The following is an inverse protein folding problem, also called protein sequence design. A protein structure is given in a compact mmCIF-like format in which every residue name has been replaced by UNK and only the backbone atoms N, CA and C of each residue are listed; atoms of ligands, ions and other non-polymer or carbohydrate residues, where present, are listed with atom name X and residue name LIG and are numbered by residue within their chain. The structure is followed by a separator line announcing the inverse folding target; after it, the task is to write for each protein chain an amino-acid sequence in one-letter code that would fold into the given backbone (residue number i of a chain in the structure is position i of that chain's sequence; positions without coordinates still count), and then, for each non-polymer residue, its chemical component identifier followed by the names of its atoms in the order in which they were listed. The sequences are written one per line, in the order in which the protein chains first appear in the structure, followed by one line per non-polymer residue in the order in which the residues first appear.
data_IF_488786184649
#
_entry.id   IF_488786184649
#
_cell.length_a   1.000
_cell.length_b   1.000
_cell.length_c   1.000
_cell.angle_alpha   90.00
_cell.angle_beta   90.00
_cell.angle_gamma   90.00
#
_symmetry.space_group_name_H-M   'P 1'
#
loop_
_entity.id
_entity.type
_entity.pdbx_description
1 polymer ?
#
# COMPACT_ATOMS: atom_id res chain seq x y z
N UNK A 1 -20.46 -5.82 -13.15
CA UNK A 1 -18.36 -5.91 -12.69
C UNK A 1 -18.05 -4.69 -12.01
N UNK A 2 -17.82 -3.03 -12.90
CA UNK A 2 -17.23 -3.02 -13.03
C UNK A 2 -18.05 -1.44 -11.76
N UNK A 3 -19.10 -1.31 -12.23
CA UNK A 3 -20.32 -0.69 -11.58
C UNK A 3 -19.72 -1.47 -10.04
N UNK A 4 -20.34 -2.56 -9.89
CA UNK A 4 -19.80 -3.25 -8.56
C UNK A 4 -18.66 -2.82 -8.01
N UNK A 5 -17.48 -3.01 -8.65
CA UNK A 5 -16.32 -2.21 -8.07
C UNK A 5 -16.21 -0.81 -7.64
N UNK A 6 -16.79 0.11 -8.85
CA UNK A 6 -17.20 1.25 -7.69
C UNK A 6 -18.09 1.46 -6.60
N UNK A 7 -18.91 0.92 -6.53
CA UNK A 7 -20.29 1.05 -5.03
C UNK A 7 -19.56 0.15 -4.47
N UNK A 8 -18.43 -0.47 -4.48
CA UNK A 8 -17.42 -1.04 -3.34
C UNK A 8 -16.07 0.11 -2.97
N UNK A 9 -16.25 0.86 -3.46
CA UNK A 9 -15.04 1.82 -3.12
C UNK A 9 -14.17 2.07 -4.02
N UNK A 10 -14.01 1.59 -5.41
CA UNK A 10 -12.83 1.72 -6.61
C UNK A 10 -13.28 2.86 -6.98
N UNK A 11 -11.95 3.85 -6.80
CA UNK A 11 -11.71 5.29 -7.60
C UNK A 11 -11.72 4.96 -8.90
N UNK A 12 -11.04 4.64 -9.15
CA UNK A 12 -10.89 3.74 -10.80
C UNK A 12 -11.06 2.43 -11.42
N UNK A 13 -12.08 2.34 -12.30
CA UNK A 13 -12.13 0.69 -13.13
C UNK A 13 -11.58 0.71 -14.19
N UNK A 14 -10.26 0.60 -14.80
CA UNK A 14 -9.87 0.72 -16.29
C UNK A 14 -10.77 -1.28 -16.61
N UNK A 15 -11.11 -0.99 -18.01
CA UNK A 15 -11.65 -2.17 -18.66
C UNK A 15 -11.02 -2.37 -19.64
N UNK A 16 -9.85 -3.51 -19.99
CA UNK A 16 -8.70 -2.76 -20.86
C UNK A 16 -7.86 -4.44 -20.78
N UNK A 17 -7.05 -4.94 -21.41
CA UNK A 17 -6.40 -5.96 -21.63
C UNK A 17 -5.10 -5.26 -20.65
N UNK A 18 -4.85 -6.27 -20.15
CA UNK A 18 -4.02 -6.14 -18.61
C UNK A 18 -2.75 -5.54 -19.15
N UNK A 19 -1.61 -5.77 -19.93
CA UNK A 19 -0.77 -5.13 -20.82
C UNK A 19 -0.98 -3.59 -20.74
N UNK A 20 -1.63 -3.34 -21.05
CA UNK A 20 -2.15 -1.87 -22.18
C UNK A 20 -2.72 -1.66 -20.27
N UNK A 21 -3.52 -1.83 -19.46
CA UNK A 21 -4.02 -1.07 -18.27
C UNK A 21 -2.47 -1.02 -16.95
N UNK A 22 -1.73 -1.58 -17.36
CA UNK A 22 -0.49 -1.71 -16.23
C UNK A 22 0.43 -0.56 -16.78
N UNK A 23 0.35 -0.53 -18.36
CA UNK A 23 1.45 0.83 -18.67
C UNK A 23 0.82 2.45 -18.09
N UNK A 24 -0.66 2.24 -17.54
CA UNK A 24 -1.29 3.81 -17.52
C UNK A 24 -1.07 3.53 -15.97
N UNK A 25 -0.51 2.39 -15.33
CA UNK A 25 -0.32 2.11 -13.83
C UNK A 25 0.66 2.46 -13.35
N UNK A 26 1.19 4.35 -12.38
CA UNK A 26 2.20 4.08 -11.91
C UNK A 26 2.57 3.11 -11.28
N UNK A 27 4.32 2.45 -11.02
CA UNK A 27 4.66 2.53 -9.61
C UNK A 27 4.87 3.14 -9.03
N UNK A 28 5.71 2.87 -7.41
CA UNK A 28 5.63 3.72 -5.92
C UNK A 28 6.08 3.10 -5.05
N UNK A 29 7.03 4.32 -4.23
CA UNK A 29 7.00 3.53 -2.79
C UNK A 29 5.73 3.11 -1.94
N UNK A 30 4.53 3.46 -2.36
CA UNK A 30 3.58 3.68 -1.72
C UNK A 30 2.43 2.50 -2.54
N UNK A 31 2.82 2.21 -3.47
CA UNK A 31 1.93 1.55 -4.44
C UNK A 31 1.95 -0.11 -4.35
N UNK A 32 0.61 -0.39 -4.12
CA UNK A 32 0.44 -2.01 -3.58
C UNK A 32 -0.33 -2.87 -4.72
N UNK A 33 0.38 -3.85 -5.69
CA UNK A 33 -0.22 -4.61 -6.50
C UNK A 33 -0.72 -6.35 -5.90
N UNK A 34 -1.80 -6.56 -5.60
CA UNK A 34 -3.00 -7.85 -6.15
C UNK A 34 -2.94 -8.24 -7.35
N UNK A 35 -2.16 -9.24 -7.88
CA UNK A 35 -2.59 -10.37 -8.98
C UNK A 35 -3.56 -10.97 -8.45
N UNK A 36 -4.69 -11.13 -9.97
CA UNK A 36 -6.08 -11.88 -8.51
C UNK A 36 -6.87 -12.36 -10.30
N UNK A 37 -5.53 -12.99 -11.00
CA UNK A 37 -6.09 -13.63 -12.35
C UNK A 37 -6.44 -15.16 -12.81
N UNK A 38 -6.85 -15.51 -13.58
CA UNK A 38 -7.48 -16.72 -13.67
C UNK A 38 -6.75 -18.06 -13.96
N UNK A 39 -5.72 -16.64 -15.34
CA UNK A 39 -4.88 -17.58 -16.11
C UNK A 39 -3.67 -17.80 -15.37
N UNK A 40 -2.71 -18.49 -15.47
CA UNK A 40 -1.12 -18.34 -15.36
C UNK A 40 -0.64 -17.52 -16.47
N UNK A 41 -0.79 -17.67 -17.73
CA UNK A 41 -0.48 -16.74 -19.02
C UNK A 41 -0.46 -14.84 -18.25
N UNK A 42 -1.52 -14.34 -17.94
CA UNK A 42 -1.84 -13.14 -17.71
C UNK A 42 -1.06 -13.07 -16.25
N UNK A 43 -1.09 -13.79 -15.25
CA UNK A 43 -0.33 -13.41 -14.45
C UNK A 43 0.93 -13.54 -14.55
N UNK A 44 2.07 -14.45 -15.40
CA UNK A 44 3.12 -14.03 -16.01
C UNK A 44 3.16 -12.36 -16.52
N UNK A 45 2.40 -12.09 -17.57
CA UNK A 45 1.97 -11.08 -18.55
C UNK A 45 1.92 -9.70 -17.68
N UNK A 46 1.28 -9.84 -16.15
CA UNK A 46 1.27 -8.50 -15.27
C UNK A 46 2.57 -8.89 -14.49
N UNK A 47 3.08 -9.75 -14.08
CA UNK A 47 4.21 -9.91 -13.34
C UNK A 47 5.58 -9.32 -14.31
N UNK A 48 5.52 -9.59 -15.18
CA UNK A 48 6.64 -9.29 -16.09
C UNK A 48 6.56 -7.52 -16.03
N UNK A 49 5.58 -7.02 -16.32
CA UNK A 49 5.41 -5.39 -15.92
C UNK A 49 6.29 -5.04 -14.64
N UNK A 50 4.69 -5.36 -13.66
CA UNK A 50 4.66 -4.74 -12.20
C UNK A 50 6.23 -4.92 -11.66
N UNK A 51 6.88 -6.08 -11.76
CA UNK A 51 8.50 -5.83 -11.60
C UNK A 51 9.39 -4.98 -12.22
N UNK A 52 9.10 -4.40 -13.07
CA UNK A 52 9.61 -3.50 -13.70
C UNK A 52 9.60 -2.17 -12.90
N UNK A 53 8.73 -1.82 -12.13
CA UNK A 53 8.36 -0.92 -11.36
C UNK A 53 8.46 -0.57 -9.93
N UNK A 54 8.66 0.32 -9.37
CA UNK A 54 8.83 0.01 -8.12
C UNK A 54 7.69 0.43 -7.21
N UNK A 55 7.61 -0.72 -6.52
CA UNK A 55 6.01 -1.17 -5.64
C UNK A 55 6.62 -1.85 -4.16
N UNK A 56 5.80 -0.92 -3.33
CA UNK A 56 5.60 -1.16 -1.54
C UNK A 56 5.54 -2.77 -1.71
N UNK A 57 4.61 -3.60 -2.22
CA UNK A 57 4.19 -5.16 -1.99
C UNK A 57 3.46 -5.12 -3.29
N UNK A 58 3.89 -6.54 -4.00
CA UNK A 58 3.65 -7.31 -5.00
C UNK A 58 2.78 -8.21 -4.54
N UNK A 59 1.46 -8.88 -4.93
CA UNK A 59 0.91 -10.55 -4.43
C UNK A 59 0.50 -11.21 -5.32
N UNK A 60 0.13 -12.26 -5.18
CA UNK A 60 0.28 -13.32 -7.09
C UNK A 60 -1.24 -14.14 -6.29
N UNK A 61 -1.94 -14.13 -6.35
CA UNK A 61 -2.97 -15.22 -6.29
C UNK A 61 -2.79 -16.57 -6.57
N UNK A 62 -2.57 -17.92 -6.05
CA UNK A 62 -2.61 -18.80 -6.80
C UNK A 62 -1.88 -20.15 -5.66
N UNK A 63 -2.24 -21.28 -6.12
CA UNK A 63 -1.26 -22.43 -5.34
C UNK A 63 0.42 -22.63 -5.31
N UNK A 64 0.67 -23.15 -4.05
CA UNK A 64 2.18 -22.60 -4.11
C UNK A 64 2.86 -23.64 -5.43
N UNK A 65 2.54 -24.61 -6.45
CA UNK A 65 3.06 -25.14 -7.42
C UNK A 65 2.66 -24.13 -8.88
N UNK A 66 1.75 -23.40 -8.45
CA UNK A 66 1.48 -22.26 -9.50
C UNK A 66 2.33 -20.86 -9.39
N UNK A 67 2.37 -20.41 -8.11
CA UNK A 67 3.81 -19.83 -7.60
C UNK A 67 5.12 -20.19 -8.14
N UNK A 68 5.53 -21.34 -7.99
CA UNK A 68 6.86 -21.64 -7.97
C UNK A 68 6.67 -21.72 -10.00
N UNK A 69 5.99 -22.13 -10.55
CA UNK A 69 6.38 -22.50 -11.96
C UNK A 69 5.59 -20.73 -12.50
N UNK A 70 5.48 -20.09 -12.36
CA UNK A 70 5.58 -18.31 -12.83
C UNK A 70 6.94 -17.67 -12.15
N UNK A 71 7.07 -18.03 -10.86
CA UNK A 71 9.00 -17.82 -10.61
C UNK A 71 10.04 -17.93 -11.83
N UNK A 72 9.56 -19.63 -11.90
CA UNK A 72 11.03 -20.19 -12.86
C UNK A 72 10.57 -19.40 -14.19
N UNK A 73 9.81 -19.21 -14.58
CA UNK A 73 9.64 -18.63 -16.01
C UNK A 73 9.66 -16.82 -15.89
N UNK A 74 9.61 -16.38 -14.78
CA UNK A 74 9.99 -15.19 -14.50
C UNK A 74 11.71 -14.87 -15.08
N UNK A 75 12.06 -16.15 -13.89
CA UNK A 75 13.98 -16.13 -13.86
C UNK A 75 14.33 -16.18 -15.56
N UNK A 76 13.84 -17.39 -16.02
CA UNK A 76 13.72 -17.81 -17.43
C UNK A 76 13.96 -16.45 -18.19
N UNK A 77 13.00 -15.56 -18.23
CA UNK A 77 12.94 -14.27 -18.75
C UNK A 77 13.63 -12.83 -18.34
N UNK A 78 14.68 -13.52 -17.81
CA UNK A 78 15.71 -12.23 -17.05
C UNK A 78 15.65 -11.45 -16.30
N UNK A 79 14.59 -11.50 -15.52
CA UNK A 79 14.17 -10.67 -13.97
C UNK A 79 14.89 -10.75 -13.08
N UNK A 80 14.97 -9.90 -12.34
CA UNK A 80 15.85 -9.65 -11.24
C UNK A 80 14.92 -10.69 -10.43
N UNK A 81 16.48 -11.45 -9.56
CA UNK A 81 15.89 -12.68 -8.73
C UNK A 81 15.27 -11.60 -7.18
N UNK A 82 15.87 -11.15 -6.90
CA UNK A 82 15.30 -10.66 -6.12
C UNK A 82 13.78 -9.63 -5.68
N UNK A 83 13.51 -8.97 -7.01
CA UNK A 83 12.58 -8.81 -7.29
C UNK A 83 11.07 -9.66 -7.32
N UNK A 84 11.33 -10.94 -8.08
CA UNK A 84 10.84 -12.35 -7.56
C UNK A 84 10.95 -12.61 -6.68
N UNK A 85 11.93 -12.58 -5.73
CA UNK A 85 11.32 -13.05 -4.11
C UNK A 85 11.00 -12.74 -3.72
N UNK A 86 10.34 -11.28 -3.88
CA UNK A 86 9.88 -10.28 -2.88
C UNK A 86 8.66 -10.33 -3.46
N UNK A 87 8.34 -10.97 -4.27
CA UNK A 87 6.50 -11.34 -4.76
C UNK A 87 5.82 -12.26 -3.61
N UNK A 88 4.83 -11.94 -2.62
CA UNK A 88 4.34 -12.91 -1.58
C UNK A 88 3.00 -13.53 -2.72
N UNK A 89 3.41 -14.70 -2.68
CA UNK A 89 2.87 -15.60 -3.52
C UNK A 89 3.08 -17.34 -3.34
N UNK A 90 1.79 -17.73 -2.52
CA UNK A 90 0.47 -17.30 -2.69
C UNK A 90 0.39 -16.03 -1.37
N UNK A 91 -0.37 -15.41 -1.93
CA UNK A 91 -1.28 -14.05 -1.58
C UNK A 91 -1.64 -14.05 -0.23
N UNK A 92 -1.45 -13.33 0.54
CA UNK A 92 -1.84 -13.16 2.10
C UNK A 92 -1.07 -13.94 2.99
N UNK A 93 -1.84 -13.53 4.45
CA UNK A 93 -1.00 -14.83 5.07
C UNK A 93 -2.10 -16.04 5.41
N UNK A 94 -1.11 -17.30 5.73
CA UNK A 94 -1.25 -18.37 6.32
C UNK A 94 -2.23 -18.37 7.54
N UNK A 95 -3.70 -17.88 7.55
CA UNK A 95 -4.27 -18.10 8.14
C UNK A 95 -5.16 -19.57 8.32
N UNK A 96 -5.24 -20.33 7.29
CA UNK A 96 -6.71 -21.05 6.88
C UNK A 96 -7.41 -21.06 6.44
N UNK A 97 -7.19 -20.12 5.56
CA UNK A 97 -8.45 -19.07 4.93
C UNK A 97 -9.10 -20.18 3.55
N UNK A 98 -10.46 -20.61 3.46
CA UNK A 98 -11.18 -21.98 2.60
C UNK A 98 -12.34 -20.73 1.84
N UNK A 99 -12.83 -19.47 2.84
CA UNK A 99 -13.55 -18.77 1.97
C UNK A 99 -13.09 -17.82 1.52
N UNK A 100 -13.89 -17.09 0.05
CA UNK A 100 -13.68 -15.98 -0.75
C UNK A 100 -13.53 -14.52 -0.04
N UNK A 101 -14.25 -14.59 1.57
CA UNK A 101 -13.81 -13.11 2.17
C UNK A 101 -12.69 -13.80 3.31
N UNK A 102 -12.36 -14.89 4.17
CA UNK A 102 -11.36 -15.43 4.46
C UNK A 102 -10.02 -15.01 4.07
N UNK A 103 -10.05 -15.42 2.52
CA UNK A 103 -8.72 -15.17 1.84
C UNK A 103 -8.70 -13.73 1.43
N UNK A 104 -9.52 -13.01 1.50
CA UNK A 104 -9.85 -11.26 1.00
C UNK A 104 -8.98 -10.38 2.44
N UNK A 105 -9.58 -11.08 3.51
CA UNK A 105 -9.14 -10.92 5.05
C UNK A 105 -7.56 -10.89 4.91
N UNK A 106 -7.28 -12.19 4.59
CA UNK A 106 -5.43 -13.02 5.03
C UNK A 106 -4.75 -11.66 3.75
N UNK A 107 -5.44 -11.18 2.40
CA UNK A 107 -4.49 -10.60 1.63
C UNK A 107 -4.30 -9.02 2.50
N UNK A 108 -5.59 -8.33 2.78
CA UNK A 108 -5.64 -7.11 3.48
C UNK A 108 -4.73 -7.09 4.51
N UNK A 109 -4.95 -8.66 5.48
CA UNK A 109 -3.96 -8.01 7.24
C UNK A 109 -2.53 -8.71 6.42
N UNK A 110 -2.23 -9.25 5.14
CA UNK A 110 -0.60 -9.04 4.47
C UNK A 110 -0.28 -7.14 4.25
N UNK A 111 -1.35 -6.98 3.32
CA UNK A 111 -1.17 -5.84 3.25
C UNK A 111 -0.80 -4.70 4.33
N UNK A 112 -1.24 -4.73 5.67
CA UNK A 112 -1.56 -4.16 6.41
C UNK A 112 -0.52 -4.68 7.36
N UNK A 113 0.29 -5.64 7.97
CA UNK A 113 1.36 -6.09 7.85
C UNK A 113 2.84 -5.41 7.17
N UNK A 114 2.59 -5.45 5.91
CA UNK A 114 4.02 -4.85 5.25
C UNK A 114 3.86 -3.51 4.79
N UNK A 115 2.65 -2.99 5.33
CA UNK A 115 2.91 -1.44 5.48
C UNK A 115 3.27 -0.79 7.00
N UNK A 116 2.72 -1.32 7.92
CA UNK A 116 3.07 -1.23 9.25
C UNK A 116 4.58 -1.89 9.55
N UNK A 117 5.14 -2.55 8.73
CA UNK A 117 6.74 -3.36 8.92
C UNK A 117 7.90 -2.07 8.12
N UNK A 118 7.10 -0.94 7.28
CA UNK A 118 7.87 0.01 7.16
C UNK A 118 8.43 1.31 8.18
N UNK A 119 9.91 1.92 7.82
CA UNK A 119 9.61 2.73 8.83
C UNK A 119 8.70 3.79 8.72
N UNK A 120 7.84 3.64 9.31
CA UNK A 120 6.53 4.83 8.58
C UNK A 120 7.19 6.54 9.20
N UNK A 121 7.95 7.36 8.11
CA UNK A 121 7.73 8.50 7.82
C UNK A 121 6.64 8.58 7.53
N UNK A 122 5.95 9.38 8.97
CA UNK A 122 4.70 9.70 8.96
C UNK A 122 5.01 10.90 8.33
N UNK A 123 4.44 10.78 6.84
CA UNK A 123 3.61 12.25 6.61
C UNK A 123 2.73 12.53 6.89
N UNK A 124 2.95 13.97 6.22
CA UNK A 124 1.67 14.71 6.91
C UNK A 124 0.06 14.18 6.51
N UNK A 125 -0.55 14.25 7.64
CA UNK A 125 -1.86 13.65 7.42
C UNK A 125 -2.42 14.61 6.44
N UNK A 126 -3.47 14.70 5.38
CA UNK A 126 -4.22 15.97 4.50
C UNK A 126 -4.89 16.67 5.62
N UNK A 127 -5.67 16.93 6.49
CA UNK A 127 -6.01 16.86 7.42
C UNK A 127 -5.29 18.33 8.01
N UNK A 128 -3.96 17.93 8.37
CA UNK A 128 -3.15 18.78 8.92
C UNK A 128 -2.16 19.52 7.96
N UNK A 129 -1.95 19.24 6.62
CA UNK A 129 -1.69 19.60 5.90
C UNK A 129 -2.37 21.15 5.27
N UNK A 130 -3.78 20.95 5.21
CA UNK A 130 -4.79 21.52 4.79
C UNK A 130 -4.97 22.88 5.57
N UNK A 131 -4.67 22.70 7.28
CA UNK A 131 -4.68 23.34 8.48
C UNK A 131 -3.08 24.15 8.42
N UNK A 132 -2.65 23.90 7.84
CA UNK A 132 -0.72 24.79 7.45
C UNK A 132 -1.10 25.83 6.81
N UNK A 133 -2.09 24.84 5.15
CA UNK A 133 -2.07 25.87 4.52
C UNK A 133 -3.21 27.07 4.50
N UNK A 134 -4.08 26.92 5.22
CA UNK A 134 -5.22 27.66 5.60
C UNK A 134 -4.64 28.72 6.45
N UNK A 135 -3.59 28.11 7.89
CA UNK A 135 -2.96 29.33 8.36
C UNK A 135 -1.66 30.10 7.91
N UNK A 136 -1.16 29.65 6.64
CA UNK A 136 -0.22 30.30 5.83
C UNK A 136 -1.23 31.62 5.27
N UNK A 137 -1.77 31.11 4.40
CA UNK A 137 -2.72 32.23 4.26
C UNK A 137 -3.35 33.24 4.34
N UNK A 138 -3.84 32.81 5.89
CA UNK A 138 -4.57 33.64 6.78
C UNK A 138 -3.45 34.30 7.63
N UNK A 139 -1.92 33.97 7.44
CA UNK A 139 -1.16 34.81 8.18
C UNK A 139 -1.43 34.40 9.51
N UNK A 140 -1.81 33.44 9.71
CA UNK A 140 -2.04 33.06 11.38
C UNK A 140 -0.77 32.59 11.92
N UNK A 141 -0.35 32.52 13.18
CA UNK A 141 1.14 32.11 14.17
C UNK A 141 0.45 30.61 14.02
N UNK A 142 1.16 29.70 13.76
CA UNK A 142 0.89 28.47 14.19
C UNK A 142 2.75 27.33 14.51
N UNK A 143 2.21 26.79 15.52
CA UNK A 143 3.38 25.62 16.00
C UNK A 143 3.35 24.81 15.80
N UNK A 144 4.28 23.91 14.90
CA UNK A 144 3.89 22.54 13.99
C UNK A 144 5.10 21.66 15.45
N UNK A 145 4.17 20.91 16.28
CA UNK A 145 5.13 20.20 17.67
C UNK A 145 4.82 18.96 16.56
N UNK A 146 6.45 18.44 16.72
CA UNK A 146 6.98 16.99 16.02
C UNK A 146 7.19 15.94 16.91
N UNK A 147 6.97 14.94 17.48
CA UNK A 147 7.65 13.84 17.71
C UNK A 147 9.06 13.27 17.60
N UNK A 148 10.73 13.78 17.69
CA UNK A 148 11.61 13.55 17.46
C UNK A 148 11.88 11.87 18.02
N UNK A 149 11.77 11.68 19.12
CA UNK A 149 12.13 10.39 20.04
C UNK A 149 11.23 9.53 21.22
N UNK A 150 11.34 8.61 21.49
CA UNK A 150 10.02 8.57 22.69
C UNK A 150 11.27 7.38 23.48
N UNK A 151 10.59 7.69 24.45
CA UNK A 151 10.83 6.27 25.49
C UNK A 151 9.87 5.71 25.86
N UNK A 152 10.02 4.49 26.51
CA UNK A 152 8.29 3.49 26.66
C UNK A 152 7.42 3.32 25.90
N UNK A 153 6.62 2.85 26.38
CA UNK A 153 5.60 2.86 25.74
C UNK A 153 4.27 4.26 25.47
N UNK A 154 4.18 4.74 24.53
CA UNK A 154 4.02 5.81 23.85
C UNK A 154 2.66 5.42 23.13
N UNK A 155 1.66 6.46 22.95
CA UNK A 155 0.09 5.93 21.78
C UNK A 155 0.87 6.73 20.61
N UNK A 156 1.63 7.37 20.64
CA UNK A 156 1.94 7.99 19.22
C UNK A 156 3.78 7.28 18.67
N UNK A 157 3.78 6.97 17.59
CA UNK A 157 5.04 7.05 17.22
C UNK A 157 6.00 8.12 16.49
N UNK A 158 7.40 8.26 16.49
CA UNK A 158 8.16 9.05 16.22
C UNK A 158 8.08 9.54 14.87
N UNK A 159 7.42 10.81 14.37
CA UNK A 159 7.29 11.82 13.43
C UNK A 159 5.88 11.99 12.98
N UNK A 160 4.73 11.46 14.34
CA UNK A 160 3.61 11.95 14.75
C UNK A 160 4.06 13.76 14.60
N UNK A 161 2.48 14.67 14.20
CA UNK A 161 2.62 15.72 14.06
C UNK A 161 1.22 16.69 14.63
N UNK A 162 1.58 17.65 14.99
CA UNK A 162 0.45 18.23 15.45
C UNK A 162 0.33 19.97 15.45
N UNK A 163 -0.12 20.66 15.08
CA UNK A 163 -0.27 22.10 14.50
C UNK A 163 -1.32 22.80 15.81
N UNK A 164 -0.64 23.80 16.21
CA UNK A 164 -0.99 24.66 17.74
C UNK A 164 -1.27 25.80 17.36
N UNK A 165 -2.70 26.18 16.80
CA UNK A 165 -2.96 27.67 16.43
C UNK A 165 -3.16 28.57 17.75
N UNK A 166 -3.37 29.99 17.47
CA UNK A 166 -3.14 30.97 18.63
C UNK A 166 -4.36 30.81 19.72
N UNK A 167 -5.15 30.69 19.35
CA UNK A 167 -6.53 29.93 20.17
C UNK A 167 -6.74 28.87 20.56
N UNK A 168 -5.26 28.38 20.70
CA UNK A 168 -5.09 27.04 21.70
C UNK A 168 -5.70 25.47 20.84
N UNK A 169 -6.74 25.69 19.65
CA UNK A 169 -6.70 24.77 19.26
C UNK A 169 -5.99 23.93 18.24
N UNK A 170 -5.68 22.61 18.33
CA UNK A 170 -5.26 21.97 17.52
C UNK A 170 -5.52 20.83 16.39
N UNK A 171 -4.31 20.69 15.60
CA UNK A 171 -5.04 19.54 14.37
C UNK A 171 -3.70 18.58 14.39
N UNK A 172 -4.48 17.67 14.27
CA UNK A 172 -3.59 16.46 14.60
C UNK A 172 -2.98 16.17 16.30
N UNK A 173 -2.65 15.01 16.45
CA UNK A 173 -1.73 14.64 17.68
C UNK A 173 -0.49 13.94 17.86
N UNK A 174 0.05 14.40 19.40
CA UNK A 174 1.47 14.12 19.92
C UNK A 174 1.41 13.38 20.92
N UNK A 175 0.40 12.58 21.65
CA UNK A 175 -0.33 11.91 22.80
C UNK A 175 -1.42 11.46 22.45
N UNK A 176 -1.85 10.65 23.80
CA UNK A 176 -2.97 10.34 24.33
C UNK A 176 -3.87 11.34 24.59
N UNK A 177 -4.26 11.66 24.10
CA UNK A 177 -5.42 12.87 24.64
C UNK A 177 -6.56 12.45 24.86
#
# INVERSE_FOLDING_TARGET
FAQQLRAAGADTVLCAPFAQALQNVPGGAETYFAVLTRSHAFDLDCLTQILQKPAAYVGMMGSRGRAALVRRQLLENGLDSQRIDAVCAPIGLAIGAQTAAEIALSILAQIVQVKNARPQTEGYPITLLDAIVQAEKASTPAVLATIVARHGSTPRDVGAKMLILPDGSTVGSVGGG
#
